data_IF_182666207182
#
_entry.id   IF_182666207182
#
_cell.length_a   1.000
_cell.length_b   1.000
_cell.length_c   1.000
_cell.angle_alpha   90.00
_cell.angle_beta   90.00
_cell.angle_gamma   90.00
#
_symmetry.space_group_name_H-M   'P 1'
#
loop_
_entity.id
_entity.type
_entity.pdbx_description
1 polymer ?
#
# COMPACT_ATOMS: atom_id res chain seq x y z
N UNK A 1 9.10 5.81 28.88
CA UNK A 1 9.43 4.81 28.23
C UNK A 1 8.83 5.87 26.54
N UNK A 2 9.39 6.38 25.40
CA UNK A 2 8.51 6.30 24.26
C UNK A 2 7.91 5.51 24.14
N UNK A 3 6.22 5.89 23.94
CA UNK A 3 4.98 4.74 23.33
C UNK A 3 5.44 4.25 22.22
N UNK A 4 5.90 3.12 22.06
CA UNK A 4 5.89 2.00 20.90
C UNK A 4 4.86 2.66 20.25
N UNK A 5 5.33 2.80 18.55
CA UNK A 5 5.00 3.79 17.56
C UNK A 5 3.31 2.63 17.86
N UNK A 6 2.32 2.88 16.87
CA UNK A 6 1.08 1.61 16.99
C UNK A 6 1.40 1.12 15.18
N UNK A 7 1.68 0.05 15.32
CA UNK A 7 1.39 -0.58 13.98
C UNK A 7 -0.01 -0.92 13.13
N UNK A 8 -0.21 -0.77 11.75
CA UNK A 8 -1.40 -1.22 11.68
C UNK A 8 -1.61 -2.70 11.65
N UNK A 9 -2.75 -3.31 12.10
CA UNK A 9 -3.72 -4.30 12.44
C UNK A 9 -3.58 -5.42 11.09
N UNK A 10 -3.64 -4.83 9.75
CA UNK A 10 -3.11 -5.37 8.08
C UNK A 10 -2.10 -4.54 7.81
N UNK A 11 -1.32 -5.15 6.71
CA UNK A 11 -0.29 -4.66 5.78
C UNK A 11 0.76 -4.24 6.21
N UNK A 12 0.64 -5.14 7.46
CA UNK A 12 2.23 -4.64 8.34
C UNK A 12 3.31 -4.84 6.96
N UNK A 13 3.47 -5.36 6.58
CA UNK A 13 4.74 -5.74 5.36
C UNK A 13 4.59 -4.17 4.49
N UNK A 14 3.66 -3.93 4.29
CA UNK A 14 3.27 -2.86 3.13
C UNK A 14 3.70 -1.46 3.63
N UNK A 15 3.10 -1.55 4.92
CA UNK A 15 3.50 0.22 5.80
C UNK A 15 5.00 0.10 6.43
N UNK A 16 5.86 -1.31 6.20
CA UNK A 16 7.17 -0.88 6.74
C UNK A 16 8.01 -0.72 5.55
N UNK A 17 7.44 -0.71 4.09
CA UNK A 17 8.38 -0.63 3.08
C UNK A 17 8.15 0.17 2.28
N UNK A 18 6.66 1.06 2.07
CA UNK A 18 6.68 1.91 1.39
C UNK A 18 6.61 3.67 2.34
N UNK A 19 7.79 3.88 2.51
CA UNK A 19 8.67 4.97 3.12
C UNK A 19 9.63 4.65 4.07
N UNK A 20 9.90 5.79 4.77
CA UNK A 20 10.68 5.90 5.87
C UNK A 20 10.62 7.35 7.06
N UNK A 21 10.82 6.97 8.02
CA UNK A 21 10.65 8.41 8.95
C UNK A 21 11.87 8.77 9.21
N UNK A 22 12.61 9.32 8.22
CA UNK A 22 14.08 9.90 8.33
C UNK A 22 13.73 10.81 7.90
N UNK A 23 13.68 12.02 9.18
CA UNK A 23 13.80 13.55 8.41
C UNK A 23 15.28 13.67 7.45
N UNK A 24 14.67 14.47 6.49
CA UNK A 24 16.06 14.82 4.79
C UNK A 24 15.80 13.32 4.26
N UNK A 25 15.35 12.36 4.42
CA UNK A 25 15.26 11.50 3.52
C UNK A 25 14.26 11.72 2.15
N UNK A 26 14.93 11.01 1.28
CA UNK A 26 13.86 11.71 0.13
C UNK A 26 12.76 10.47 -0.23
N UNK A 27 12.42 9.46 1.02
CA UNK A 27 11.34 9.00 1.49
C UNK A 27 11.04 9.31 2.72
N UNK A 28 10.83 10.12 3.09
CA UNK A 28 10.36 10.69 4.50
C UNK A 28 8.73 10.78 4.07
N UNK A 29 7.82 9.78 4.32
CA UNK A 29 6.78 9.67 3.75
C UNK A 29 5.33 10.77 4.24
N UNK A 30 5.77 11.41 5.56
CA UNK A 30 5.11 12.49 6.40
C UNK A 30 4.99 13.74 6.00
N UNK A 31 5.89 14.22 4.91
CA UNK A 31 5.57 15.30 4.30
C UNK A 31 5.21 15.14 2.37
N UNK A 32 4.45 16.21 2.21
CA UNK A 32 4.19 16.01 1.24
C UNK A 32 5.35 15.90 -0.38
N UNK A 33 4.45 14.62 -1.06
CA UNK A 33 5.71 15.11 -2.35
C UNK A 33 4.57 14.36 -3.83
N UNK A 34 4.93 14.29 -4.72
CA UNK A 34 4.80 13.73 -5.82
C UNK A 34 5.44 12.98 -6.63
N UNK A 35 5.12 11.45 -6.22
CA UNK A 35 6.03 10.24 -6.78
C UNK A 35 6.53 10.27 -8.07
N UNK A 36 5.30 10.93 -9.23
CA UNK A 36 5.78 10.62 -10.83
C UNK A 36 5.11 11.72 -11.40
N UNK A 37 5.05 11.64 -12.84
CA UNK A 37 4.61 13.13 -13.22
C UNK A 37 2.90 12.18 -13.61
N UNK A 38 2.30 11.35 -13.50
CA UNK A 38 0.89 10.53 -13.21
C UNK A 38 0.41 10.79 -11.98
N UNK A 39 1.67 10.61 -10.72
CA UNK A 39 0.84 11.19 -9.53
C UNK A 39 0.50 12.36 -9.29
N UNK A 40 -0.81 12.18 -8.08
CA UNK A 40 -1.70 13.14 -7.55
C UNK A 40 -0.43 13.81 -5.96
N UNK A 41 -0.70 14.64 -5.63
CA UNK A 41 -0.28 15.31 -4.54
C UNK A 41 -0.43 14.21 -3.29
N UNK A 42 0.24 13.59 -2.57
CA UNK A 42 0.29 12.34 -1.90
C UNK A 42 1.51 12.78 -0.58
N UNK A 43 0.13 12.12 0.49
CA UNK A 43 1.24 12.62 2.13
C UNK A 43 1.34 10.73 2.48
N UNK A 44 1.53 10.62 3.11
CA UNK A 44 2.29 9.40 4.19
C UNK A 44 2.89 8.18 3.35
N UNK A 45 2.36 7.11 3.73
CA UNK A 45 2.21 6.12 2.91
C UNK A 45 1.53 5.29 1.92
N UNK A 46 1.57 6.37 0.89
CA UNK A 46 0.84 6.20 -0.54
C UNK A 46 -0.90 6.68 -0.62
N UNK A 47 -1.21 7.93 0.26
CA UNK A 47 -2.34 8.54 -0.08
C UNK A 47 -2.20 9.04 -0.94
N UNK A 48 -2.83 8.98 -2.18
CA UNK A 48 -2.68 9.84 -3.41
C UNK A 48 -4.09 10.42 -3.84
N UNK A 49 -4.17 11.99 -4.04
CA UNK A 49 -5.41 12.94 -4.46
C UNK A 49 -5.65 12.74 -5.27
N UNK A 50 -4.37 12.09 -6.42
CA UNK A 50 -5.19 12.50 -8.04
C UNK A 50 -6.68 11.79 -8.60
N UNK A 51 -6.95 10.73 -8.00
CA UNK A 51 -8.01 9.67 -8.25
C UNK A 51 -9.10 10.03 -7.02
N UNK A 52 -9.23 11.03 -6.15
CA UNK A 52 -10.00 11.04 -4.97
C UNK A 52 -10.98 12.45 -5.16
N UNK A 53 -12.33 12.36 -4.90
CA UNK A 53 -12.55 14.17 -4.74
C UNK A 53 -12.76 14.99 -3.33
N UNK A 54 -12.73 16.12 -3.86
CA UNK A 54 -12.38 17.09 -2.65
C UNK A 54 -13.01 16.63 -1.45
N UNK A 55 -14.29 16.48 -1.67
CA UNK A 55 -15.33 15.84 -0.44
C UNK A 55 -14.36 14.31 0.31
N UNK A 56 -14.02 13.52 -0.32
CA UNK A 56 -12.94 12.32 0.22
C UNK A 56 -11.73 13.06 0.67
N UNK A 57 -11.15 13.44 -0.21
CA UNK A 57 -9.94 13.77 0.67
C UNK A 57 -9.95 14.66 1.78
N UNK A 58 -11.05 15.73 2.23
CA UNK A 58 -11.69 16.10 3.48
C UNK A 58 -11.69 15.33 4.56
N UNK A 59 -12.49 14.21 4.25
CA UNK A 59 -13.23 13.52 5.39
C UNK A 59 -11.93 12.79 5.75
N UNK A 60 -10.91 12.03 4.81
CA UNK A 60 -10.11 11.19 5.22
C UNK A 60 -9.21 11.65 6.54
N UNK A 61 -8.95 12.72 5.51
CA UNK A 61 -7.45 13.97 6.39
C UNK A 61 -8.45 14.18 8.01
N UNK A 62 -9.44 14.59 7.87
CA UNK A 62 -10.24 15.03 9.28
C UNK A 62 -10.25 13.69 10.19
N UNK A 63 -10.96 12.81 9.60
CA UNK A 63 -10.87 10.97 10.12
C UNK A 63 -9.21 10.60 10.88
N UNK A 64 -8.37 10.58 9.98
CA UNK A 64 -6.85 10.77 10.42
C UNK A 64 -6.50 11.33 11.51
N UNK A 65 -6.99 12.46 11.96
CA UNK A 65 -6.67 13.47 12.65
C UNK A 65 -6.30 14.91 12.37
N UNK A 66 -6.25 15.51 10.92
CA UNK A 66 -5.96 16.14 10.61
C UNK A 66 -6.74 17.63 10.77
N UNK A 67 -6.44 18.78 11.22
CA UNK A 67 -7.04 20.25 11.71
C UNK A 67 -7.77 20.14 10.35
N UNK A 68 -9.13 20.36 10.44
CA UNK A 68 -9.99 20.58 9.38
C UNK A 68 -9.58 21.72 8.53
N UNK A 69 -9.37 23.03 8.81
CA UNK A 69 -8.78 24.47 8.31
C UNK A 69 -7.74 23.83 6.96
N UNK A 70 -7.09 23.00 7.61
CA UNK A 70 -5.67 22.34 6.93
C UNK A 70 -6.37 20.87 5.37
N UNK A 71 -7.31 20.69 6.02
CA UNK A 71 -8.07 19.25 5.27
C UNK A 71 -8.88 20.54 4.42
N UNK A 72 -9.22 21.04 4.43
CA UNK A 72 -9.71 22.41 3.62
C UNK A 72 -9.05 22.24 2.76
N UNK A 73 -8.24 23.10 3.02
CA UNK A 73 -7.06 23.38 1.99
C UNK A 73 -6.15 22.43 1.31
N UNK A 74 -5.87 21.42 1.89
CA UNK A 74 -5.43 20.18 1.04
C UNK A 74 -6.45 19.59 0.09
N UNK A 75 -7.38 19.62 0.34
CA UNK A 75 -9.01 18.95 -0.67
C UNK A 75 -8.79 19.56 -1.95
N UNK A 76 -8.03 20.66 -2.00
CA UNK A 76 -8.28 21.67 -3.42
C UNK A 76 -7.17 21.14 -4.53
N UNK A 77 -6.49 20.19 -3.75
CA UNK A 77 -5.83 19.54 -4.60
C UNK A 77 -6.14 18.08 -5.32
N UNK A 78 -7.53 17.80 -5.58
CA UNK A 78 -7.89 17.11 -6.09
C UNK A 78 -8.13 16.88 -7.49
N UNK A 79 -7.56 16.14 -8.11
CA UNK A 79 -7.29 15.64 -9.51
C UNK A 79 -5.88 16.30 -9.91
N UNK A 80 -5.28 17.17 -9.36
CA UNK A 80 -3.73 17.61 -9.60
C UNK A 80 -2.87 16.29 -9.72
N UNK A 81 -2.01 16.92 -11.06
CA UNK A 81 -1.43 15.63 -10.90
C UNK A 81 0.36 16.53 -11.38
N UNK A 82 1.32 15.39 -11.29
CA UNK A 82 2.43 15.98 -11.42
C UNK A 82 3.24 17.35 -11.39
N UNK A 83 3.90 18.25 -12.03
CA UNK A 83 3.73 19.41 -12.09
C UNK A 83 2.88 20.29 -11.33
N UNK A 84 1.47 19.99 -11.34
CA UNK A 84 0.50 20.32 -10.88
C UNK A 84 0.23 20.64 -9.47
N UNK A 85 0.53 19.61 -8.84
CA UNK A 85 0.56 18.64 -7.65
C UNK A 85 1.75 19.50 -6.98
N UNK A 86 2.61 19.37 -7.63
CA UNK A 86 4.05 19.60 -6.95
C UNK A 86 3.78 21.82 -6.60
N UNK A 87 3.18 22.31 -7.95
CA UNK A 87 2.94 23.92 -7.42
C UNK A 87 2.29 24.52 -6.40
N UNK A 88 1.38 23.19 -6.19
CA UNK A 88 0.48 23.18 -5.37
C UNK A 88 0.75 23.43 -3.49
N UNK A 89 2.00 22.82 -3.69
CA UNK A 89 2.77 22.57 -2.32
C UNK A 89 2.93 23.93 -2.15
N UNK A 90 3.57 25.04 -2.62
CA UNK A 90 4.30 26.00 -2.79
C UNK A 90 2.94 27.33 -2.64
N UNK A 91 2.39 27.08 -3.73
CA UNK A 91 0.94 27.73 -4.05
C UNK A 91 0.45 27.97 -2.62
N UNK A 92 -0.02 27.22 -1.34
CA UNK A 92 -0.65 26.95 -0.34
C UNK A 92 0.25 26.66 1.10
N UNK A 93 1.12 27.51 1.20
CA UNK A 93 2.38 27.30 2.08
C UNK A 93 2.27 25.99 2.78
N UNK A 94 2.62 24.88 2.24
CA UNK A 94 2.53 23.42 2.53
C UNK A 94 3.72 22.49 2.41
N UNK A 95 5.04 23.03 2.57
CA UNK A 95 6.20 23.09 2.44
C UNK A 95 6.87 22.04 3.63
N UNK A 96 6.16 22.60 5.13
CA UNK A 96 6.52 21.96 6.21
C UNK A 96 5.37 21.62 7.02
N UNK A 97 4.94 21.49 6.25
CA UNK A 97 3.32 20.51 6.82
C UNK A 97 3.70 19.11 6.69
N UNK A 98 3.60 18.65 8.52
CA UNK A 98 3.81 17.62 8.43
C UNK A 98 3.14 16.44 9.07
N UNK A 99 2.52 15.36 8.90
CA UNK A 99 1.30 14.80 9.39
C UNK A 99 2.06 13.88 10.65
N UNK A 100 1.21 13.79 11.76
CA UNK A 100 1.66 12.78 13.00
C UNK A 100 1.97 11.58 12.35
N UNK A 101 2.62 10.71 13.41
CA UNK A 101 2.28 9.15 12.73
C UNK A 101 1.32 8.63 12.88
N UNK A 102 0.22 8.62 13.84
CA UNK A 102 -0.90 8.23 13.99
C UNK A 102 -2.12 8.46 13.18
N UNK A 103 -1.70 9.94 12.11
CA UNK A 103 -2.52 10.41 10.96
C UNK A 103 -1.85 9.66 9.60
N UNK A 104 -0.57 9.32 9.64
CA UNK A 104 -0.17 8.53 8.82
C UNK A 104 -0.61 7.16 8.87
N UNK A 105 -1.10 6.61 9.66
CA UNK A 105 -0.85 5.18 9.92
C UNK A 105 -2.80 4.97 9.56
N UNK A 106 -4.00 5.95 10.08
CA UNK A 106 -4.85 5.72 9.04
C UNK A 106 -5.35 6.18 8.10
N UNK A 107 -4.13 7.62 7.40
CA UNK A 107 -4.33 7.27 5.95
C UNK A 107 -3.80 6.14 5.24
N UNK A 108 -2.71 5.07 5.75
CA UNK A 108 -2.85 4.31 5.11
C UNK A 108 -3.29 3.27 5.13
N UNK A 109 -4.44 2.86 6.71
CA UNK A 109 -5.32 2.01 6.46
C UNK A 109 -6.46 2.68 5.54
N UNK A 110 -6.73 3.62 5.09
CA UNK A 110 -8.07 3.93 4.42
C UNK A 110 -7.49 3.85 2.55
N UNK A 111 -5.70 3.76 2.45
CA UNK A 111 -5.58 3.41 1.59
C UNK A 111 -5.39 1.42 0.96
N UNK A 112 -5.14 1.16 2.14
CA UNK A 112 -4.93 -0.51 2.48
C UNK A 112 -6.22 -0.93 2.14
N UNK A 113 -7.11 -0.34 2.66
CA UNK A 113 -8.83 -1.49 2.47
C UNK A 113 -9.03 -1.09 1.08
N UNK A 114 -8.78 -0.06 0.23
CA UNK A 114 -9.28 0.21 -1.19
C UNK A 114 -7.99 -1.16 -1.94
N UNK A 115 -7.08 -0.70 -1.69
CA UNK A 115 -6.60 -2.08 -2.26
C UNK A 115 -6.42 -3.36 -2.39
N UNK A 116 -7.39 -3.91 -0.50
CA UNK A 116 -7.29 -5.05 -0.50
C UNK A 116 -8.75 -5.46 -1.08
N UNK A 117 -9.55 -4.56 -1.10
CA UNK A 117 -11.33 -4.89 -2.29
C UNK A 117 -10.92 -5.21 -3.30
N UNK A 118 -9.66 -4.52 -4.23
CA UNK A 118 -9.51 -4.32 -5.62
C UNK A 118 -8.40 -5.69 -5.52
N UNK A 119 -7.46 -6.01 -4.42
CA UNK A 119 -6.99 -7.48 -4.67
C UNK A 119 -7.84 -8.40 -4.39
N UNK A 120 -9.30 -8.35 -3.81
CA UNK A 120 -9.78 -9.76 -3.61
C UNK A 120 -10.59 -9.72 -4.75
N UNK A 121 -11.07 -8.82 -5.31
CA UNK A 121 -12.01 -8.45 -6.65
C UNK A 121 -10.84 -9.12 -8.12
N UNK A 122 -9.50 -8.35 -8.33
CA UNK A 122 -8.58 -9.45 -9.07
C UNK A 122 -8.77 -11.22 -8.82
N UNK A 123 -8.30 -11.23 -7.64
CA UNK A 123 -8.22 -12.71 -6.84
C UNK A 123 -9.34 -13.77 -7.37
N UNK A 124 -10.70 -13.20 -7.13
CA UNK A 124 -11.97 -13.65 -7.03
C UNK A 124 -12.27 -13.93 -8.78
N UNK A 125 -12.01 -12.90 -9.78
CA UNK A 125 -12.90 -12.68 -11.18
C UNK A 125 -13.02 -14.05 -11.56
N UNK A 126 -13.93 -13.84 -12.51
CA UNK A 126 -14.66 -15.48 -12.90
C UNK A 126 -13.05 -15.83 -13.79
N UNK A 127 -12.88 -15.09 -15.01
CA UNK A 127 -11.78 -15.83 -15.77
C UNK A 127 -10.60 -16.34 -14.85
N UNK A 128 -10.23 -15.73 -13.80
CA UNK A 128 -8.93 -16.14 -13.21
C UNK A 128 -9.08 -17.43 -12.32
N UNK A 129 -10.48 -17.02 -11.70
CA UNK A 129 -10.98 -19.04 -10.72
C UNK A 129 -11.20 -19.85 -12.08
N UNK A 130 -11.42 -19.66 -13.46
CA UNK A 130 -11.74 -20.21 -14.27
C UNK A 130 -10.46 -21.38 -14.47
N UNK A 131 -9.31 -20.53 -14.53
CA UNK A 131 -7.91 -20.62 -15.07
C UNK A 131 -7.00 -21.11 -14.13
N UNK A 132 -7.12 -21.06 -12.70
CA UNK A 132 -6.51 -21.38 -11.16
C UNK A 132 -6.95 -21.92 -10.33
N UNK A 133 -8.25 -21.68 -9.88
CA UNK A 133 -9.16 -22.52 -9.10
C UNK A 133 -9.84 -21.64 -8.29
N UNK A 134 -11.29 -21.95 -7.33
CA UNK A 134 -11.68 -20.92 -6.64
C UNK A 134 -10.21 -20.21 -5.73
N UNK A 135 -11.22 -19.33 -5.68
CA UNK A 135 -9.76 -18.40 -4.13
C UNK A 135 -11.15 -18.08 -3.06
N UNK A 136 -11.01 -18.73 -1.79
CA UNK A 136 -12.02 -18.69 -0.91
C UNK A 136 -11.40 -17.03 -0.08
N UNK A 137 -11.55 -16.34 -0.86
CA UNK A 137 -11.05 -15.20 -0.02
C UNK A 137 -11.02 -15.08 1.55
N UNK A 138 -12.11 -15.20 2.00
CA UNK A 138 -12.42 -14.79 3.85
C UNK A 138 -12.11 -15.79 4.66
N UNK A 139 -11.58 -16.96 4.16
CA UNK A 139 -10.74 -18.30 4.85
C UNK A 139 -9.49 -18.26 4.25
N UNK A 140 -8.98 -17.33 3.04
CA UNK A 140 -7.72 -17.46 2.64
C UNK A 140 -6.45 -17.31 3.87
N UNK A 141 -5.42 -18.07 3.91
CA UNK A 141 -4.44 -18.13 4.86
C UNK A 141 -3.79 -16.32 5.10
N UNK A 142 -3.66 -15.52 6.12
CA UNK A 142 -3.52 -14.15 6.44
C UNK A 142 -2.29 -13.47 5.85
N UNK A 143 -0.97 -14.58 5.75
CA UNK A 143 -0.07 -14.35 5.22
C UNK A 143 -0.27 -14.38 3.70
N UNK A 144 -0.66 -15.19 2.96
CA UNK A 144 -1.24 -14.90 1.55
C UNK A 144 -1.72 -13.82 1.48
N UNK A 145 -3.24 -13.22 2.09
CA UNK A 145 -3.22 -12.25 2.03
C UNK A 145 -2.64 -10.89 1.81
N UNK A 146 -1.82 -10.66 2.98
CA UNK A 146 -1.21 -10.24 3.34
C UNK A 146 -0.33 -9.82 1.91
N UNK A 147 0.31 -10.49 1.64
CA UNK A 147 1.90 -10.47 0.72
C UNK A 147 0.42 -10.20 -1.04
N UNK A 148 -0.80 -10.62 -1.26
CA UNK A 148 -1.34 -10.56 -2.35
C UNK A 148 -1.66 -8.58 -2.56
N UNK A 149 -2.21 -8.52 -1.11
CA UNK A 149 -2.48 -6.70 -1.32
C UNK A 149 -0.72 -5.77 -1.18
N UNK A 150 -0.02 -6.52 -0.60
CA UNK A 150 1.52 -5.66 -1.03
C UNK A 150 1.98 -5.71 -2.45
N UNK A 151 1.49 -6.90 -3.41
CA UNK A 151 2.02 -7.04 -3.85
C UNK A 151 1.28 -6.25 -5.37
N UNK A 152 0.08 -6.07 -4.97
CA UNK A 152 -1.58 -5.08 -5.26
C UNK A 152 -1.11 -3.53 -5.37
N UNK A 153 0.05 -3.12 -4.21
CA UNK A 153 -0.29 -1.93 -3.55
C UNK A 153 1.32 -1.01 -4.68
N UNK A 154 2.17 -2.61 -4.47
CA UNK A 154 3.18 -1.66 -5.59
C UNK A 154 3.41 -2.18 -6.68
N UNK A 155 2.28 -3.08 -7.36
CA UNK A 155 1.56 -3.00 -9.23
C UNK A 155 2.47 -4.78 -9.57
N UNK A 156 2.91 -4.80 -8.40
CA UNK A 156 3.50 -6.27 -9.34
C UNK A 156 2.32 -7.58 -9.60
N UNK A 157 1.07 -7.29 -8.36
CA UNK A 157 -0.24 -8.52 -8.78
C UNK A 157 -0.45 -8.57 -10.07
N UNK A 158 0.20 -8.63 -11.36
CA UNK A 158 0.33 -8.67 -12.65
C UNK A 158 -0.52 -9.82 -13.03
N UNK A 159 -1.11 -10.33 -14.21
CA UNK A 159 -1.65 -11.14 -15.02
C UNK A 159 -0.71 -12.54 -14.97
N UNK A 160 0.48 -11.95 -14.86
CA UNK A 160 2.21 -12.67 -15.15
C UNK A 160 2.49 -13.30 -14.08
N UNK A 161 2.38 -12.20 -12.85
CA UNK A 161 2.33 -13.17 -11.88
C UNK A 161 1.77 -14.23 -11.19
N UNK A 162 0.12 -13.67 -11.63
CA UNK A 162 -1.13 -14.72 -11.43
C UNK A 162 -0.71 -16.06 -12.28
N UNK A 163 0.01 -16.25 -12.64
CA UNK A 163 0.28 -17.62 -14.00
C UNK A 163 1.40 -18.55 -12.65
N UNK A 164 2.01 -18.09 -12.22
CA UNK A 164 2.94 -18.90 -11.33
C UNK A 164 2.55 -19.12 -9.46
N UNK A 165 1.43 -18.15 -9.57
CA UNK A 165 1.43 -17.80 -7.75
C UNK A 165 -0.12 -18.05 -7.64
N UNK A 166 -1.56 -17.78 -8.65
CA UNK A 166 -2.60 -18.11 -8.56
C UNK A 166 -3.08 -19.18 -7.36
N UNK A 167 -2.62 -20.31 -8.82
CA UNK A 167 -2.72 -21.24 -8.28
C UNK A 167 -2.65 -22.14 -6.92
N UNK A 168 -1.69 -21.41 -6.12
CA UNK A 168 -1.32 -21.63 -4.65
C UNK A 168 -1.98 -20.86 -3.57
N UNK A 169 -2.60 -20.09 -3.96
CA UNK A 169 -3.74 -18.72 -3.70
C UNK A 169 -5.03 -19.32 -3.39
N UNK A 170 -5.00 -20.17 -4.81
CA UNK A 170 -6.50 -21.01 -4.64
C UNK A 170 -6.45 -21.99 -4.09
N UNK A 171 -5.42 -22.92 -3.54
CA UNK A 171 -5.02 -24.18 -3.13
C UNK A 171 -4.92 -23.61 -1.39
N UNK A 172 -4.97 -22.48 -1.37
CA UNK A 172 -4.52 -21.95 0.25
C UNK A 172 -3.21 -22.38 0.72
N UNK A 173 -2.54 -22.78 -0.04
CA UNK A 173 -0.93 -23.74 -0.27
C UNK A 173 0.01 -22.35 0.53
N UNK A 174 0.09 -22.36 1.69
CA UNK A 174 0.88 -21.21 2.49
C UNK A 174 2.42 -22.11 1.48
N UNK A 175 2.98 -23.32 1.89
CA UNK A 175 3.92 -23.67 1.60
C UNK A 175 4.59 -23.36 -0.10
N UNK A 176 3.71 -24.10 -1.07
CA UNK A 176 4.16 -23.79 -2.23
C UNK A 176 4.07 -22.51 -2.59
N UNK A 177 3.00 -21.06 -1.92
CA UNK A 177 2.82 -19.89 -2.34
C UNK A 177 4.54 -19.48 -1.80
N UNK A 178 5.01 -19.61 -0.13
CA UNK A 178 6.19 -19.24 -0.17
C UNK A 178 8.00 -19.73 -1.08
N UNK A 179 7.19 -20.83 -1.85
CA UNK A 179 8.48 -21.20 -2.48
C UNK A 179 8.75 -20.10 -3.74
N UNK A 180 7.11 -19.55 -4.31
CA UNK A 180 7.55 -18.81 -5.55
C UNK A 180 7.52 -17.54 -4.73
N UNK A 181 7.15 -17.27 -3.71
CA UNK A 181 7.73 -15.58 -2.92
C UNK A 181 9.80 -15.17 -2.87
N UNK A 182 10.16 -16.93 -2.50
CA UNK A 182 11.46 -17.16 -1.97
C UNK A 182 12.48 -17.24 -3.40
N UNK A 183 12.07 -17.46 -4.54
CA UNK A 183 12.36 -17.57 -6.12
C UNK A 183 12.42 -16.18 -6.77
N UNK A 184 13.68 -15.53 -6.80
CA UNK A 184 13.80 -14.62 -6.28
C UNK A 184 13.91 -14.07 -8.61
N UNK A 185 13.80 -15.05 -9.65
CA UNK A 185 13.76 -15.49 -11.19
C UNK A 185 12.19 -14.87 -11.05
N UNK A 186 11.27 -14.78 -10.01
CA UNK A 186 10.01 -14.34 -10.02
C UNK A 186 9.80 -13.05 -9.86
N UNK A 187 10.83 -12.51 -9.39
CA UNK A 187 11.05 -11.37 -8.98
C UNK A 187 12.43 -9.93 -9.58
N UNK A 188 12.28 -10.37 -10.88
CA UNK A 188 13.69 -9.75 -11.07
C UNK A 188 13.55 -7.93 -10.85
N UNK A 189 12.96 -7.02 -11.01
CA UNK A 189 12.28 -5.48 -10.63
C UNK A 189 12.00 -5.71 -8.95
N UNK A 190 12.18 -6.22 -8.52
CA UNK A 190 12.13 -5.87 -6.73
C UNK A 190 13.09 -5.84 -6.32
N UNK A 191 13.12 -4.99 -5.54
CA UNK A 191 14.40 -4.02 -4.93
C UNK A 191 14.74 -5.24 -3.72
N UNK A 192 16.31 -5.70 -3.51
CA UNK A 192 16.35 -6.54 -2.81
C UNK A 192 16.15 -6.66 -1.46
N UNK A 193 15.60 -5.65 -0.79
CA UNK A 193 15.39 -5.39 0.97
C UNK A 193 13.83 -5.65 0.91
N UNK A 194 12.80 -5.49 -0.31
CA UNK A 194 11.54 -5.69 0.03
C UNK A 194 11.16 -7.41 -0.69
N UNK A 195 12.11 -7.87 -1.65
CA UNK A 195 12.20 -9.05 -2.05
C UNK A 195 12.29 -9.95 -0.53
N UNK A 196 13.69 -9.72 0.14
CA UNK A 196 13.67 -10.63 1.40
C UNK A 196 12.93 -10.54 2.40
N UNK A 197 12.69 -9.36 2.71
CA UNK A 197 11.21 -9.10 3.34
C UNK A 197 10.20 -10.10 3.44
N UNK A 198 9.50 -9.76 2.18
CA UNK A 198 8.34 -10.96 1.86
C UNK A 198 8.88 -11.91 1.91
N UNK A 199 9.83 -12.95 1.85
CA UNK A 199 10.23 -14.11 1.49
C UNK A 199 10.68 -14.55 3.18
N UNK A 200 11.05 -13.69 3.69
CA UNK A 200 11.29 -13.98 5.58
C UNK A 200 10.07 -14.23 6.07
N UNK A 201 9.02 -13.28 5.44
CA UNK A 201 7.82 -12.62 6.16
C UNK A 201 6.75 -14.24 6.18
N UNK A 202 6.90 -14.61 4.48
CA UNK A 202 6.04 -15.70 3.88
C UNK A 202 7.26 -16.99 4.92
N UNK A 203 8.38 -16.84 4.87
CA UNK A 203 8.87 -18.50 5.33
C UNK A 203 8.69 -18.59 7.42
N UNK A 204 8.35 -17.48 7.83
CA UNK A 204 8.54 -17.59 8.85
C UNK A 204 6.79 -18.16 9.26
N UNK A 205 6.03 -17.71 8.52
CA UNK A 205 4.34 -18.24 8.57
C UNK A 205 4.67 -20.09 8.33
N UNK A 206 5.46 -20.21 7.88
CA UNK A 206 5.31 -21.60 7.23
C UNK A 206 5.94 -22.34 8.25
N UNK A 207 7.19 -21.72 9.18
CA UNK A 207 8.00 -22.39 9.88
C UNK A 207 6.80 -22.27 11.50
N UNK A 208 5.86 -21.55 11.34
CA UNK A 208 5.03 -21.51 12.79
C UNK A 208 4.00 -22.34 12.73
N UNK A 209 3.38 -22.94 11.45
CA UNK A 209 2.17 -23.81 10.93
C UNK A 209 2.68 -25.39 11.72
#
# INVERSE_FOLDING_TARGET
MPSEKPLPEKGFITFNVEGNDIENSPYFSREFHVPSASSGLTIGRGYDMAHRSPDEIRKDLVDAGVDADKADIISDAAGLTGPQAEAFIADKDLEDFTITWAEQLKLFEVVYEEIERDTRRLATKDDVQRKYGVTDWENLNETIQEILVDLRYRGDYTPSCRRFLQHHVARNDLARFTEEMENRDRWPNVPSDRFKQRAAFCRNAVDST
#
